data_IF_349876811268
#
_entry.id   IF_349876811268
#
_cell.length_a   1.000
_cell.length_b   1.000
_cell.length_c   1.000
_cell.angle_alpha   90.00
_cell.angle_beta   90.00
_cell.angle_gamma   90.00
#
_symmetry.space_group_name_H-M   'P 1'
#
loop_
_entity.id
_entity.type
_entity.pdbx_description
1 polymer ?
#
# COMPACT_ATOMS: atom_id res chain seq x y z
N UNK A 1 -8.89 -8.84 11.79
CA UNK A 1 -9.23 -8.55 10.78
C UNK A 1 -9.33 -8.93 9.65
N UNK A 2 -10.24 -9.12 8.58
CA UNK A 2 -10.19 -9.38 6.93
C UNK A 2 -9.56 -8.07 6.55
N UNK A 3 -8.25 -7.57 5.40
CA UNK A 3 -8.07 -6.68 5.18
C UNK A 3 -8.59 -6.08 3.91
N UNK A 4 -9.51 -5.35 3.82
CA UNK A 4 -10.29 -4.68 2.36
C UNK A 4 -8.71 -4.52 0.76
N UNK A 5 -9.30 -4.43 0.06
CA UNK A 5 -8.23 -3.99 -1.18
C UNK A 5 -7.44 -2.34 -1.28
N UNK A 6 -8.41 -1.96 -0.69
CA UNK A 6 -7.77 -0.03 -0.51
C UNK A 6 -6.99 0.04 1.10
N UNK A 7 -7.50 -0.82 1.51
CA UNK A 7 -6.27 -1.28 2.97
C UNK A 7 -5.07 -2.19 2.45
N UNK A 8 -5.05 -2.92 1.76
CA UNK A 8 -3.96 -3.84 1.20
C UNK A 8 -3.27 -2.70 0.42
N UNK A 9 -3.52 -1.82 -0.42
CA UNK A 9 -2.93 -1.22 -1.46
C UNK A 9 -2.37 -0.08 -0.13
N UNK A 10 -3.48 0.55 0.98
CA UNK A 10 -2.38 1.48 1.52
C UNK A 10 -0.84 0.66 2.23
N UNK A 11 -1.09 -0.41 2.73
CA UNK A 11 0.09 -1.22 3.70
C UNK A 11 1.25 -1.29 2.35
N UNK A 12 0.88 -1.54 1.02
CA UNK A 12 1.41 -2.27 0.60
C UNK A 12 2.39 -0.65 -0.27
N UNK A 13 1.63 0.27 -0.42
CA UNK A 13 2.17 1.46 -0.35
C UNK A 13 3.29 1.73 0.48
N UNK A 14 2.71 2.08 1.50
CA UNK A 14 3.27 2.88 2.76
C UNK A 14 5.11 1.41 3.15
N UNK A 15 4.64 0.27 2.33
CA UNK A 15 5.88 -0.55 2.98
C UNK A 15 6.93 -0.41 1.83
N UNK A 16 6.57 -0.14 0.43
CA UNK A 16 7.61 0.20 -0.65
C UNK A 16 8.43 1.47 -0.58
N UNK A 17 7.43 2.26 0.50
CA UNK A 17 8.20 4.04 0.44
C UNK A 17 9.12 3.59 0.97
N UNK A 18 8.61 3.06 2.38
CA UNK A 18 9.78 2.38 4.01
C UNK A 18 11.03 1.98 2.79
N UNK A 19 10.90 0.52 2.35
CA UNK A 19 11.94 -0.13 1.81
C UNK A 19 12.77 0.39 0.66
N UNK A 20 12.39 2.21 0.65
CA UNK A 20 13.02 3.06 -0.37
C UNK A 20 14.22 3.53 -0.06
N UNK A 21 14.04 3.75 1.80
CA UNK A 21 14.82 4.43 2.36
C UNK A 21 14.49 5.66 3.08
N UNK A 22 13.20 5.71 2.32
CA UNK A 22 12.35 7.47 3.43
C UNK A 22 11.57 6.63 4.71
N UNK A 23 12.38 7.64 5.22
CA UNK A 23 12.19 7.43 6.99
C UNK A 23 10.93 8.70 7.29
N UNK A 24 9.70 7.93 7.88
CA UNK A 24 8.62 9.08 8.29
C UNK A 24 7.16 8.60 7.95
N UNK A 25 6.67 9.88 8.51
CA UNK A 25 4.70 9.74 8.18
C UNK A 25 4.78 10.15 6.34
N UNK A 26 3.71 9.62 5.54
CA UNK A 26 3.41 10.02 4.62
C UNK A 26 2.12 10.62 4.26
N UNK A 27 1.99 12.39 4.16
CA UNK A 27 0.77 12.98 3.60
C UNK A 27 -0.56 11.40 3.05
N UNK A 28 -1.35 11.79 4.37
CA UNK A 28 -2.50 11.52 2.62
C UNK A 28 -2.88 11.45 1.69
N UNK A 29 -2.92 12.93 1.45
CA UNK A 29 -3.04 12.95 -0.29
C UNK A 29 -2.25 12.67 -0.86
N UNK A 30 -0.84 12.00 -0.79
CA UNK A 30 0.22 11.48 -1.31
C UNK A 30 -0.13 10.40 -1.52
N UNK A 31 -0.75 9.72 -0.67
CA UNK A 31 -1.02 8.01 -0.44
C UNK A 31 -1.89 7.83 -1.47
N UNK A 32 -3.11 8.42 -1.53
CA UNK A 32 -4.40 8.25 -1.94
C UNK A 32 -4.21 9.06 -3.97
N UNK A 33 -2.85 9.69 -3.47
CA UNK A 33 -2.87 9.97 -5.25
C UNK A 33 -2.05 8.95 -5.85
N UNK A 34 -0.70 8.53 -4.89
CA UNK A 34 -0.36 7.20 -5.57
C UNK A 34 -0.90 6.00 -6.00
N UNK A 35 -1.77 5.30 -4.92
CA UNK A 35 -2.66 4.30 -4.89
C UNK A 35 -3.56 4.27 -6.60
N UNK A 36 -4.48 5.99 -6.33
CA UNK A 36 -5.11 5.97 -7.79
C UNK A 36 -4.91 5.62 -8.75
N UNK A 37 -2.99 6.49 -9.03
CA UNK A 37 -1.80 6.07 -9.99
C UNK A 37 -1.87 4.69 -10.79
N UNK A 38 -1.84 4.17 -9.48
CA UNK A 38 -1.75 2.51 -9.58
C UNK A 38 -2.77 1.27 -9.78
N UNK A 39 -3.88 2.17 -9.92
CA UNK A 39 -5.37 1.28 -9.95
C UNK A 39 -6.11 1.57 -10.99
N UNK A 40 -6.63 0.41 -11.48
CA UNK A 40 -7.92 0.62 -12.89
C UNK A 40 -8.85 1.47 -12.38
N UNK A 41 -9.42 1.42 -11.49
CA UNK A 41 -10.81 2.33 -10.77
C UNK A 41 -10.21 3.21 -9.46
N UNK A 42 -10.89 4.06 -9.61
CA UNK A 42 -10.63 5.39 -8.69
C UNK A 42 -10.99 4.96 -7.12
N UNK A 43 -10.33 5.29 -6.20
CA UNK A 43 -10.52 5.25 -4.65
C UNK A 43 -10.96 6.51 -4.43
N UNK A 44 -12.21 6.53 -3.98
CA UNK A 44 -13.31 8.25 -3.95
C UNK A 44 -12.21 8.30 -1.94
N UNK A 45 -11.80 9.53 -2.12
CA UNK A 45 -11.21 10.10 -0.90
C UNK A 45 -12.14 9.83 0.81
N UNK A 46 -13.88 9.46 0.81
CA UNK A 46 -14.08 9.20 1.65
C UNK A 46 -14.08 7.73 2.19
N UNK A 47 -13.69 6.71 0.98
CA UNK A 47 -13.70 5.09 1.50
C UNK A 47 -12.09 5.16 1.89
N UNK A 48 -11.41 6.23 0.86
CA UNK A 48 -9.59 6.28 1.70
C UNK A 48 -9.51 6.38 3.07
N UNK A 49 -10.05 7.84 3.85
CA UNK A 49 -9.99 8.04 5.21
C UNK A 49 -10.94 7.22 6.27
N UNK A 50 -12.13 6.31 5.50
CA UNK A 50 -12.57 5.50 6.35
C UNK A 50 -11.31 3.83 6.65
N UNK A 51 -10.83 3.99 5.42
CA UNK A 51 -10.08 2.83 5.75
C UNK A 51 -8.18 3.35 5.94
N UNK A 52 -8.20 4.42 6.43
CA UNK A 52 -7.16 4.85 7.06
C UNK A 52 -7.69 4.92 8.40
N UNK A 53 -8.48 5.50 8.45
CA UNK A 53 -9.11 4.85 10.18
C UNK A 53 -9.30 3.60 10.32
N UNK A 54 -9.99 2.72 10.23
CA UNK A 54 -10.34 1.38 10.41
C UNK A 54 -8.23 0.82 10.76
N UNK A 55 -7.51 1.16 9.91
CA UNK A 55 -6.25 0.46 9.67
C UNK A 55 -5.67 1.42 11.38
N UNK A 56 -5.98 2.69 11.43
CA UNK A 56 -5.48 3.08 12.69
C UNK A 56 -5.86 2.88 13.96
N UNK A 57 -7.55 2.23 14.14
CA UNK A 57 -8.26 1.91 15.14
C UNK A 57 -7.80 0.41 15.50
N UNK A 58 -7.10 -0.18 14.82
CA UNK A 58 -6.75 -1.73 14.73
C UNK A 58 -5.25 -1.62 14.76
N UNK A 59 -4.72 -0.83 15.18
CA UNK A 59 -3.15 -0.55 15.58
C UNK A 59 -1.83 -0.81 14.36
N UNK A 60 -2.08 -0.79 13.16
CA UNK A 60 -1.57 -1.44 11.33
C UNK A 60 -0.77 0.01 11.29
N UNK A 61 -1.39 1.10 11.60
CA UNK A 61 -1.46 2.81 11.25
C UNK A 61 -0.93 3.27 12.30
N UNK A 62 0.24 4.43 12.49
CA UNK A 62 -0.06 5.49 13.13
C UNK A 62 -0.48 7.07 12.58
N UNK A 63 -1.38 7.63 12.99
CA UNK A 63 -1.63 9.06 12.47
C UNK A 63 -1.09 10.12 13.39
N UNK A 64 -0.53 10.86 12.10
CA UNK A 64 0.31 11.78 12.38
C UNK A 64 -0.40 13.28 11.52
N UNK A 65 -0.29 14.60 12.45
CA UNK A 65 -1.27 15.63 12.06
C UNK A 65 -0.19 16.43 11.96
N UNK A 66 0.55 16.99 10.53
CA UNK A 66 1.67 18.09 10.98
C UNK A 66 0.60 19.57 11.34
N UNK A 67 1.75 20.97 11.27
CA UNK A 67 1.25 21.87 11.93
C UNK A 67 0.20 22.73 10.87
N UNK A 68 0.28 22.16 9.80
CA UNK A 68 -0.75 22.82 8.56
C UNK A 68 -1.94 21.78 8.70
N UNK A 69 -2.35 20.86 9.66
CA UNK A 69 -3.48 20.35 10.21
C UNK A 69 -3.79 19.06 9.15
N UNK A 70 -2.35 18.75 8.23
CA UNK A 70 -2.51 17.80 7.18
C UNK A 70 -2.52 16.71 8.05
N UNK A 71 -3.39 15.93 7.27
CA UNK A 71 -3.17 14.17 8.19
C UNK A 71 -1.99 13.29 7.34
N UNK A 72 -0.84 12.96 7.74
CA UNK A 72 0.31 11.67 7.72
C UNK A 72 -0.01 10.72 8.60
N UNK A 73 0.73 9.37 7.65
CA UNK A 73 0.44 8.04 8.45
C UNK A 73 1.99 7.45 7.89
N UNK A 74 2.25 6.29 9.22
CA UNK A 74 3.50 5.55 8.92
C UNK A 74 3.06 4.26 9.35
N UNK A 75 3.63 2.98 9.00
CA UNK A 75 3.31 1.83 9.42
C UNK A 75 3.72 1.89 11.17
N UNK A 76 2.87 1.12 11.83
CA UNK A 76 3.22 0.55 13.02
C UNK A 76 4.53 -0.83 12.67
N UNK A 77 4.57 -1.30 14.11
CA UNK A 77 5.52 -2.74 13.60
C UNK A 77 4.83 -3.57 13.37
N UNK A 78 3.35 -4.53 14.07
CA UNK A 78 2.50 -4.85 13.52
C UNK A 78 1.88 -4.55 11.74
N UNK A 79 1.67 -3.34 11.74
CA UNK A 79 1.66 -2.73 10.32
C UNK A 79 2.78 -3.13 9.45
N UNK A 80 4.25 -3.08 9.80
CA UNK A 80 4.96 -3.34 8.73
C UNK A 80 5.27 -5.20 8.36
N UNK A 81 5.11 -5.74 9.67
CA UNK A 81 4.45 -7.30 9.61
C UNK A 81 4.02 -7.56 8.61
N UNK A 82 2.82 -6.77 9.07
CA UNK A 82 1.39 -7.70 7.37
C UNK A 82 1.92 -6.92 6.37
N UNK A 83 2.12 -6.22 6.12
CA UNK A 83 2.38 -4.71 5.08
C UNK A 83 3.56 -5.60 3.92
N UNK A 84 4.47 -6.22 4.63
CA UNK A 84 5.77 -6.95 4.12
C UNK A 84 4.71 -8.33 3.84
N UNK A 85 4.05 -9.18 3.96
CA UNK A 85 3.27 -10.41 3.82
C UNK A 85 2.79 -9.74 1.98
N UNK A 86 1.90 -8.96 2.38
CA UNK A 86 1.17 -8.17 1.17
C UNK A 86 2.16 -7.96 0.05
N UNK A 87 3.22 -7.41 0.75
CA UNK A 87 4.26 -7.04 -0.76
C UNK A 87 4.68 -8.00 -0.94
N UNK A 88 5.22 -8.96 -0.86
CA UNK A 88 6.08 -10.08 -1.06
C UNK A 88 4.94 -11.10 -1.77
N UNK A 89 3.77 -11.06 -1.38
CA UNK A 89 2.68 -12.00 -2.55
C UNK A 89 2.75 -11.03 -3.69
N UNK A 90 2.53 -9.80 -3.61
CA UNK A 90 2.39 -8.90 -4.72
C UNK A 90 3.31 -9.38 -5.72
N UNK A 91 4.52 -8.72 -5.31
CA UNK A 91 6.07 -8.80 -5.88
C UNK A 91 6.02 -10.32 -6.49
N UNK A 92 5.81 -11.26 -5.47
CA UNK A 92 6.02 -12.40 -5.84
C UNK A 92 5.27 -13.26 -7.20
N UNK A 93 3.44 -12.60 -7.20
CA UNK A 93 2.78 -12.96 -8.28
C UNK A 93 3.26 -12.45 -9.61
N UNK A 94 4.45 -10.98 -9.16
CA UNK A 94 4.49 -10.60 -10.71
C UNK A 94 5.21 -10.55 -11.45
N UNK A 95 6.60 -11.36 -10.61
CA UNK A 95 7.62 -12.12 -11.02
C UNK A 95 7.43 -13.58 -11.76
N UNK A 96 5.86 -14.30 -11.07
CA UNK A 96 5.51 -15.50 -11.79
C UNK A 96 4.74 -15.23 -13.25
N UNK A 97 4.06 -13.59 -12.98
CA UNK A 97 3.18 -13.32 -14.35
C UNK A 97 4.52 -13.49 -15.36
N UNK A 98 5.42 -12.46 -15.36
CA UNK A 98 6.59 -12.13 -16.30
C UNK A 98 6.95 -13.64 -16.94
N UNK A 99 7.64 -14.33 -16.04
CA UNK A 99 8.14 -15.85 -16.00
C UNK A 99 7.40 -16.20 -17.34
N UNK A 100 5.90 -16.25 -16.59
CA UNK A 100 4.75 -17.31 -17.77
C UNK A 100 4.90 -16.93 -19.32
N UNK A 101 4.72 -14.94 -18.86
CA UNK A 101 5.08 -14.46 -20.41
C UNK A 101 6.48 -14.93 -21.08
N UNK A 102 7.44 -15.02 -20.70
CA UNK A 102 8.96 -15.04 -21.03
C UNK A 102 8.38 -16.24 -21.72
N UNK A 103 7.99 -17.34 -20.85
CA UNK A 103 8.22 -18.93 -21.59
C UNK A 103 6.94 -18.98 -22.50
N UNK A 104 5.79 -18.50 -22.40
CA UNK A 104 5.24 -18.50 -23.37
C UNK A 104 5.41 -17.93 -25.04
N UNK A 105 6.49 -16.82 -24.80
CA UNK A 105 7.27 -16.44 -26.08
C UNK A 105 8.31 -17.56 -26.50
N UNK A 106 8.81 -18.10 -25.91
CA UNK A 106 9.87 -19.03 -26.11
C UNK A 106 9.06 -20.87 -26.56
N UNK A 107 7.82 -20.82 -26.43
CA UNK A 107 7.41 -21.71 -27.14
C UNK A 107 6.27 -21.77 -28.32
N UNK A 108 6.02 -20.99 -28.66
CA UNK A 108 5.44 -20.02 -30.01
C UNK A 108 6.60 -19.57 -31.67
N UNK A 109 8.14 -20.20 -31.22
CA UNK A 109 9.23 -19.96 -32.11
C UNK A 109 9.50 -21.51 -32.10
#
# INVERSE_FOLDING_TARGET
MRVSAIQKDLLFVLFAIEARGAAGPVPGVRLLKMINASRSAEVFPANFRASCHTLVDHGLLQKYRSESLKLAFSLTDEGRKRAEAIYSARVGDAVTCQKLVDISQFLIN
#
